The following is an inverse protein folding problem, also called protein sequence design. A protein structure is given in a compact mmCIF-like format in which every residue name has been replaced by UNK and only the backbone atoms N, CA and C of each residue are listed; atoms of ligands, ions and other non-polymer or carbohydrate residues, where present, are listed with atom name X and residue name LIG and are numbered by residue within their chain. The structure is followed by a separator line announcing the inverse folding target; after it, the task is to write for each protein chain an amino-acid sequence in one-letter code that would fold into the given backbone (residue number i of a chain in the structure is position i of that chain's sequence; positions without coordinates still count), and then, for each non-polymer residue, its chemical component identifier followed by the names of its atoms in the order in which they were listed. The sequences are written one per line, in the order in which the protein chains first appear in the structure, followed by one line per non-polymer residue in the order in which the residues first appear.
data_IF_196485304634
#
_entry.id   IF_196485304634
#
_cell.length_a   1.000
_cell.length_b   1.000
_cell.length_c   1.000
_cell.angle_alpha   90.00
_cell.angle_beta   90.00
_cell.angle_gamma   90.00
#
_symmetry.space_group_name_H-M   'P 1'
#
loop_
_entity.id
_entity.type
_entity.pdbx_description
1 polymer ?
#
# COMPACT_ATOMS: atom_id res chain seq x y z
N UNK A 1 -19.37 -12.11 2.46
CA UNK A 1 -18.70 -11.74 1.51
C UNK A 1 -18.11 -11.70 0.46
N UNK A 2 -18.10 -11.58 -0.99
CA UNK A 2 -17.61 -12.50 -1.99
C UNK A 2 -16.74 -11.33 -2.88
N UNK A 3 -15.22 -11.29 -2.09
CA UNK A 3 -14.32 -10.48 -3.19
C UNK A 3 -13.66 -11.64 -4.00
N UNK A 4 -13.23 -11.68 -5.19
CA UNK A 4 -12.77 -12.82 -6.08
C UNK A 4 -11.46 -13.59 -5.21
N UNK A 5 -11.17 -14.63 -5.76
CA UNK A 5 -10.36 -15.45 -5.40
C UNK A 5 -9.25 -15.07 -5.56
N UNK A 6 -8.77 -14.68 -6.49
CA UNK A 6 -7.42 -14.39 -7.20
C UNK A 6 -7.88 -12.68 -7.98
N UNK A 7 -7.10 -12.18 -8.21
CA UNK A 7 -6.55 -10.95 -8.62
C UNK A 7 -5.03 -10.37 -9.09
N UNK A 8 -5.07 -9.96 -10.20
CA UNK A 8 -3.75 -9.59 -10.61
C UNK A 8 -2.89 -8.40 -9.76
N UNK A 9 -1.57 -8.53 -9.73
CA UNK A 9 -0.32 -7.74 -9.55
C UNK A 9 0.77 -7.99 -10.22
N UNK A 10 1.47 -7.19 -10.29
CA UNK A 10 2.68 -6.46 -11.01
C UNK A 10 3.93 -6.69 -10.26
N UNK A 11 4.32 -7.57 -10.70
CA UNK A 11 5.66 -8.28 -10.16
C UNK A 11 6.83 -7.86 -11.20
N UNK A 12 7.94 -7.24 -10.36
CA UNK A 12 9.65 -7.09 -11.03
C UNK A 12 9.54 -8.20 -11.51
N UNK A 13 10.47 -8.36 -13.08
CA UNK A 13 11.43 -9.54 -13.42
C UNK A 13 12.24 -9.69 -12.63
N UNK A 14 13.23 -10.99 -12.82
CA UNK A 14 14.59 -10.99 -12.03
C UNK A 14 15.43 -10.95 -13.08
N UNK A 15 16.24 -10.59 -12.11
CA UNK A 15 18.00 -10.11 -12.84
C UNK A 15 18.60 -9.25 -12.50
N UNK A 16 19.94 -8.84 -12.69
CA UNK A 16 20.79 -7.27 -12.00
C UNK A 16 19.72 -6.24 -12.31
N UNK A 17 19.48 -5.95 -13.02
CA UNK A 17 18.15 -4.54 -13.46
C UNK A 17 17.52 -4.80 -13.88
N UNK A 18 15.96 -5.39 -13.01
CA UNK A 18 14.56 -5.99 -13.99
C UNK A 18 13.73 -4.34 -14.04
N UNK A 19 13.99 -3.77 -15.10
CA UNK A 19 13.43 -2.60 -15.90
C UNK A 19 11.90 -2.96 -16.32
N UNK A 20 11.49 -3.97 -16.12
CA UNK A 20 9.97 -4.79 -16.56
C UNK A 20 9.17 -5.51 -15.23
N UNK A 21 7.91 -5.30 -15.73
CA UNK A 21 7.12 -5.74 -14.60
C UNK A 21 6.51 -6.56 -15.39
N UNK A 22 5.67 -7.76 -15.02
CA UNK A 22 4.90 -8.79 -15.60
C UNK A 22 3.72 -8.58 -14.47
N UNK A 23 2.63 -8.88 -15.31
CA UNK A 23 1.32 -9.40 -14.70
C UNK A 23 1.53 -10.63 -14.20
N UNK A 24 1.05 -10.84 -12.54
CA UNK A 24 1.03 -12.22 -12.14
C UNK A 24 -0.66 -12.62 -11.53
N UNK A 25 -0.79 -13.46 -11.67
CA UNK A 25 -2.24 -13.44 -10.47
C UNK A 25 -2.18 -14.09 -9.50
N UNK A 26 -2.62 -13.66 -8.60
CA UNK A 26 -2.33 -14.10 -7.06
C UNK A 26 -3.38 -14.35 -6.16
N UNK A 27 -3.54 -14.75 -5.46
CA UNK A 27 -4.50 -15.46 -4.54
C UNK A 27 -5.14 -14.62 -3.43
N UNK A 28 -6.28 -14.70 -2.60
CA UNK A 28 -6.82 -13.58 -1.77
C UNK A 28 -7.01 -14.95 -0.55
N UNK A 29 -6.50 -14.88 0.53
CA UNK A 29 -7.40 -16.08 1.82
C UNK A 29 -8.68 -15.57 1.52
N UNK A 30 -9.61 -16.87 2.20
CA UNK A 30 -10.55 -17.32 1.87
C UNK A 30 -10.99 -16.29 3.50
N UNK A 31 -10.09 -16.22 4.51
CA UNK A 31 -10.52 -15.41 5.81
C UNK A 31 -9.99 -14.47 6.20
N UNK A 32 -9.77 -13.23 6.84
CA UNK A 32 -9.22 -12.30 7.35
C UNK A 32 -8.63 -12.52 8.91
N UNK A 33 -7.51 -12.28 9.12
CA UNK A 33 -7.11 -12.14 10.54
C UNK A 33 -7.82 -11.16 10.94
N UNK A 34 -8.10 -11.25 12.38
CA UNK A 34 -8.99 -10.49 13.35
C UNK A 34 -8.86 -8.95 13.27
N UNK A 35 -7.51 -8.54 13.22
CA UNK A 35 -6.90 -7.24 12.70
C UNK A 35 -6.59 -6.38 11.45
N UNK A 36 -7.20 -7.46 10.42
CA UNK A 36 -7.15 -7.44 8.83
C UNK A 36 -8.20 -7.07 8.35
N UNK A 37 -7.53 -5.79 6.98
CA UNK A 37 -8.38 -5.06 6.33
C UNK A 37 -8.00 -5.33 5.22
N UNK A 38 -8.91 -5.86 4.29
CA UNK A 38 -8.57 -5.97 3.14
C UNK A 38 -9.32 -4.94 2.14
N UNK A 39 -8.29 -4.31 1.25
CA UNK A 39 -8.26 -3.24 0.51
C UNK A 39 -8.23 -3.76 -0.64
N UNK A 40 -9.29 -2.61 -1.72
CA UNK A 40 -9.05 -2.92 -3.28
C UNK A 40 -8.44 -1.56 -3.37
N UNK A 41 -7.40 -1.57 -4.63
CA UNK A 41 -6.91 -0.51 -4.58
C UNK A 41 -7.22 0.05 -5.66
N UNK A 42 -7.72 1.26 -6.25
CA UNK A 42 -8.50 2.15 -7.03
C UNK A 42 -7.24 3.25 -8.36
N UNK A 43 -6.10 3.13 -7.56
CA UNK A 43 -4.83 4.38 -7.83
C UNK A 43 -3.86 4.22 -7.10
N UNK A 44 -2.53 4.06 -7.60
CA UNK A 44 -1.26 3.60 -7.36
C UNK A 44 -0.50 4.53 -8.24
N UNK A 45 0.45 5.95 -7.24
CA UNK A 45 1.26 6.89 -7.49
C UNK A 45 2.50 5.97 -7.68
N UNK A 46 3.40 7.04 -8.94
CA UNK A 46 4.87 6.58 -9.14
C UNK A 46 5.68 7.52 -8.50
N UNK A 47 6.55 7.08 -7.26
CA UNK A 47 7.48 8.32 -7.02
C UNK A 47 8.75 7.96 -7.61
N UNK A 48 9.83 8.64 -7.45
CA UNK A 48 11.40 8.93 -8.00
C UNK A 48 11.88 7.41 -7.55
N UNK A 49 11.63 7.06 -6.08
CA UNK A 49 12.00 6.04 -6.02
C UNK A 49 12.09 4.38 -6.28
N UNK A 50 10.87 4.54 -7.38
CA UNK A 50 10.12 3.62 -8.13
C UNK A 50 11.33 3.36 -9.31
N UNK A 51 11.65 4.64 -9.96
CA UNK A 51 12.66 4.24 -10.94
C UNK A 51 13.72 3.98 -10.44
N UNK A 52 14.20 4.73 -9.44
CA UNK A 52 15.78 4.58 -9.02
C UNK A 52 15.95 2.93 -8.10
N UNK A 53 15.29 2.79 -7.69
CA UNK A 53 15.20 1.16 -7.45
C UNK A 53 14.89 0.46 -8.93
N UNK A 54 14.43 0.40 -9.63
CA UNK A 54 14.84 -0.51 -10.87
C UNK A 54 15.81 -0.20 -11.07
N UNK A 55 16.28 0.73 -11.40
CA UNK A 55 17.80 1.63 -11.70
C UNK A 55 19.19 1.01 -10.91
N UNK A 56 19.04 0.08 -9.55
CA UNK A 56 20.26 0.17 -9.04
C UNK A 56 20.29 1.44 -7.96
N UNK A 57 19.35 2.82 -8.07
CA UNK A 57 20.94 3.88 -7.57
C UNK A 57 19.77 4.29 -6.77
N UNK A 58 18.68 3.12 -5.63
CA UNK A 58 18.13 3.32 -4.71
C UNK A 58 18.79 2.60 -3.11
N UNK A 59 19.23 2.94 -2.33
CA UNK A 59 20.16 2.35 -1.68
C UNK A 59 19.33 1.67 -0.45
N UNK A 60 18.53 0.94 -0.88
CA UNK A 60 17.55 -0.19 0.25
C UNK A 60 17.61 -1.32 -0.67
N UNK A 61 17.51 -2.25 -0.03
CA UNK A 61 17.04 -4.25 -0.97
C UNK A 61 15.95 -3.65 -1.00
N UNK A 62 15.52 -3.94 -2.28
CA UNK A 62 14.58 -4.61 -3.40
C UNK A 62 14.35 -6.22 -2.93
N UNK A 63 13.08 -6.60 -2.78
CA UNK A 63 12.50 -7.39 -2.30
C UNK A 63 12.47 -8.47 -4.07
N UNK A 64 13.03 -9.88 -4.32
CA UNK A 64 13.23 -10.03 -5.96
C UNK A 64 11.64 -10.72 -6.10
N UNK A 65 11.29 -10.28 -7.66
CA UNK A 65 9.78 -10.64 -7.70
C UNK A 65 8.89 -9.82 -6.97
N UNK A 66 9.61 -8.75 -6.08
CA UNK A 66 8.55 -7.87 -5.18
C UNK A 66 7.46 -6.92 -6.18
N UNK A 67 6.44 -6.89 -5.45
CA UNK A 67 5.67 -5.92 -6.17
C UNK A 67 5.72 -4.26 -5.99
N UNK A 68 5.96 -3.41 -6.79
CA UNK A 68 6.98 -1.77 -6.83
C UNK A 68 5.41 -1.04 -6.44
N UNK A 69 5.88 -0.23 -6.11
CA UNK A 69 5.10 1.25 -5.61
C UNK A 69 4.80 1.01 -4.47
N UNK A 70 4.62 2.09 -3.08
CA UNK A 70 4.08 2.47 -2.16
C UNK A 70 3.10 3.12 -1.95
N UNK A 71 2.51 3.96 -2.56
CA UNK A 71 0.92 4.66 -2.22
C UNK A 71 0.03 4.48 -3.13
N UNK A 72 -0.95 4.22 -2.48
CA UNK A 72 -2.08 3.56 -3.18
C UNK A 72 -3.29 4.82 -2.59
N UNK A 73 -4.69 4.81 -3.34
CA UNK A 73 -5.42 5.33 -2.39
C UNK A 73 -6.82 3.89 -3.10
N UNK A 74 -7.53 3.84 -1.79
CA UNK A 74 -7.85 1.96 -1.72
C UNK A 74 -9.37 2.41 -1.13
N UNK A 75 -10.48 1.29 -1.29
CA UNK A 75 -11.54 0.80 -0.83
C UNK A 75 -11.25 0.09 0.65
N UNK A 76 -12.13 -0.11 1.45
CA UNK A 76 -12.33 -1.27 2.28
C UNK A 76 -13.10 -2.17 2.18
N UNK A 77 -12.78 -2.94 1.63
CA UNK A 77 -13.64 -4.14 0.87
C UNK A 77 -14.20 -5.28 1.52
N UNK A 78 -13.39 -5.71 3.17
CA UNK A 78 -13.49 -6.81 3.88
C UNK A 78 -12.90 -5.91 5.09
N UNK A 79 -13.10 -6.79 6.61
CA UNK A 79 -12.31 -6.21 7.72
C UNK A 79 -12.77 -7.49 8.78
N UNK A 80 -11.61 -7.92 9.05
CA UNK A 80 -11.85 -8.91 10.56
C UNK A 80 -12.21 -8.67 11.76
N UNK A 81 -12.60 -9.46 12.60
CA UNK A 81 -13.44 -9.30 13.43
C UNK A 81 -13.16 -8.20 14.53
N UNK A 82 -12.03 -7.97 14.89
CA UNK A 82 -11.87 -7.17 15.92
C UNK A 82 -11.37 -6.01 15.77
N UNK A 83 -11.68 -5.39 14.14
CA UNK A 83 -11.48 -3.99 13.25
C UNK A 83 -12.65 -3.14 14.02
N UNK A 84 -12.03 -2.31 14.48
CA UNK A 84 -13.52 -1.48 14.63
C UNK A 84 -13.27 0.22 14.52
N UNK A 85 -11.87 0.51 13.32
CA UNK A 85 -11.71 1.86 13.01
C UNK A 85 -12.53 2.48 12.03
N UNK A 86 -12.30 1.06 11.51
CA UNK A 86 -13.21 0.74 9.68
C UNK A 86 -14.30 0.47 9.48
N UNK A 87 -14.89 1.31 8.36
CA UNK A 87 -15.96 0.27 7.76
C UNK A 87 -15.72 -0.04 6.12
N UNK A 88 -16.55 -1.06 5.80
CA UNK A 88 -16.53 -0.97 4.39
C UNK A 88 -17.43 -0.13 3.67
N UNK A 89 -16.72 0.05 2.80
CA UNK A 89 -16.34 1.50 2.05
C UNK A 89 -16.05 2.74 2.27
N UNK A 90 -15.17 2.88 3.20
CA UNK A 90 -14.16 3.73 3.76
C UNK A 90 -13.29 3.62 2.83
N UNK A 91 -12.44 5.25 2.45
CA UNK A 91 -11.66 5.07 1.42
C UNK A 91 -10.68 5.17 2.18
N UNK A 92 -9.31 4.69 2.11
CA UNK A 92 -8.18 4.38 3.24
C UNK A 92 -7.06 4.33 2.02
N UNK A 93 -5.93 4.40 2.52
CA UNK A 93 -4.60 4.33 2.34
C UNK A 93 -3.47 3.76 3.15
N UNK A 94 -2.56 2.79 2.73
CA UNK A 94 -1.64 2.41 3.51
C UNK A 94 -0.62 3.06 3.82
N UNK A 95 0.05 2.98 5.26
CA UNK A 95 1.90 3.90 5.41
C UNK A 95 2.67 3.43 4.94
N UNK A 96 3.77 3.83 4.35
CA UNK A 96 5.05 3.78 3.79
C UNK A 96 5.35 2.63 3.89
N UNK A 97 5.73 3.12 5.24
CA UNK A 97 6.66 1.76 6.21
C UNK A 97 5.73 1.10 7.24
N UNK A 98 5.66 -0.36 7.08
CA UNK A 98 4.75 -0.76 7.91
C UNK A 98 5.15 -1.07 9.78
N UNK A 99 6.26 -0.99 10.05
CA UNK A 99 7.13 -0.91 11.07
C UNK A 99 7.04 0.79 11.78
N UNK A 100 7.32 1.50 10.60
CA UNK A 100 7.56 2.51 11.73
C UNK A 100 6.23 3.22 11.67
N UNK A 101 5.28 3.26 12.42
CA UNK A 101 3.80 4.04 12.55
C UNK A 101 3.90 5.50 13.11
N UNK A 102 4.75 4.85 14.38
CA UNK A 102 5.06 6.13 15.11
C UNK A 102 6.17 7.32 14.92
N UNK A 103 6.72 6.82 13.90
CA UNK A 103 8.42 7.92 13.87
C UNK A 103 9.29 7.61 14.66
N UNK A 104 9.57 6.38 15.21
CA UNK A 104 10.31 5.71 15.53
C UNK A 104 11.15 4.67 15.23
N UNK A 105 12.92 4.77 15.12
CA UNK A 105 13.76 3.63 14.29
C UNK A 105 13.99 2.68 14.68
N UNK A 106 13.52 2.37 15.84
CA UNK A 106 13.41 1.18 16.56
C UNK A 106 13.67 -0.26 16.30
N UNK A 107 13.06 -0.28 14.99
CA UNK A 107 12.88 -1.01 14.19
C UNK A 107 13.38 -1.24 12.69
N UNK A 108 13.85 -2.28 11.88
CA UNK A 108 14.49 -2.42 10.70
C UNK A 108 13.08 -2.14 10.04
N UNK A 109 12.97 -1.30 8.90
CA UNK A 109 12.32 -0.14 7.87
C UNK A 109 11.48 -1.80 7.50
N UNK A 110 10.38 -1.61 7.09
CA UNK A 110 9.28 -2.58 6.27
C UNK A 110 8.31 -1.76 5.41
N UNK A 111 9.51 -1.05 4.09
CA UNK A 111 8.98 0.00 3.24
C UNK A 111 8.35 -0.84 2.15
N UNK A 112 7.16 -0.48 1.97
CA UNK A 112 6.41 -0.83 0.51
C UNK A 112 7.02 -0.71 -0.48
N UNK A 113 7.09 -1.48 -1.45
CA UNK A 113 7.50 -1.79 -2.51
C UNK A 113 9.41 -1.62 -2.54
N UNK A 114 9.48 -2.37 -1.67
CA UNK A 114 11.45 -1.77 -1.29
C UNK A 114 11.63 -3.63 -0.63
N UNK A 115 11.37 -3.88 0.80
CA UNK A 115 11.28 -5.06 1.65
C UNK A 115 10.39 -5.41 1.89
N UNK A 116 9.33 -5.19 1.49
CA UNK A 116 7.69 -5.76 1.36
C UNK A 116 7.42 -5.54 0.05
N UNK A 117 6.80 -6.27 -0.35
CA UNK A 117 5.60 -6.35 -1.31
C UNK A 117 4.71 -4.85 -1.81
N UNK A 118 4.69 -4.11 -2.45
CA UNK A 118 4.19 -2.58 -2.73
C UNK A 118 2.74 -2.89 -2.95
N UNK A 119 2.22 -1.66 -3.87
CA UNK A 119 0.82 -1.42 -3.85
C UNK A 119 0.37 -1.46 -5.40
N UNK A 120 1.61 -2.20 -6.54
CA UNK A 120 1.01 -2.19 -8.20
C UNK A 120 -0.06 -3.11 -8.07
N UNK A 121 -1.15 -3.55 -7.69
CA UNK A 121 -1.73 -4.50 -7.55
C UNK A 121 -3.21 -4.54 -7.30
N UNK A 122 -4.28 -5.66 -7.19
CA UNK A 122 -5.49 -5.03 -7.61
C UNK A 122 -6.31 -5.04 -6.14
N UNK A 123 -5.30 -5.67 -5.31
CA UNK A 123 -6.00 -6.22 -3.77
C UNK A 123 -4.84 -6.36 -2.86
N UNK A 124 -4.83 -5.74 -1.62
CA UNK A 124 -3.71 -6.44 -0.18
C UNK A 124 -4.64 -6.22 1.07
N UNK A 125 -4.07 -6.88 2.13
CA UNK A 125 -4.53 -6.75 3.13
C UNK A 125 -3.10 -6.43 3.93
N UNK A 126 -3.56 -5.24 5.14
CA UNK A 126 -2.89 -5.05 6.01
C UNK A 126 -3.84 -4.86 6.97
N UNK A 127 -2.80 -4.98 8.31
CA UNK A 127 -3.47 -4.79 9.56
C UNK A 127 -4.53 -3.47 9.58
N UNK A 128 -5.01 -3.26 10.45
CA UNK A 128 -5.81 -1.85 10.55
C UNK A 128 -4.89 -1.18 11.13
N UNK A 129 -3.85 -1.00 11.93
CA UNK A 129 -2.70 -0.01 12.17
C UNK A 129 -2.44 0.38 11.00
N UNK A 130 -2.05 -0.34 9.82
CA UNK A 130 -1.34 0.94 8.65
C UNK A 130 -1.79 1.11 8.12
N UNK A 131 -3.21 1.40 8.32
CA UNK A 131 -4.26 2.24 7.58
C UNK A 131 -4.61 3.39 7.86
N UNK A 132 -4.64 4.15 6.87
CA UNK A 132 -5.20 5.83 7.45
C UNK A 132 -6.38 5.78 6.67
N UNK A 133 -6.87 6.50 6.86
CA UNK A 133 -8.66 7.24 6.50
C UNK A 133 -8.15 8.47 5.13
N UNK A 134 -8.95 8.37 3.98
CA UNK A 134 -9.10 9.50 2.82
C UNK A 134 -10.48 9.92 2.78
N UNK A 135 -10.39 11.63 2.74
CA UNK A 135 -11.53 12.06 2.43
C UNK A 135 -12.13 11.83 1.02
N UNK A 136 -13.82 11.34 1.40
CA UNK A 136 -14.11 11.18 0.16
C UNK A 136 -14.68 11.81 -1.06
N UNK A 137 -14.41 12.93 -0.47
CA UNK A 137 -14.48 14.07 -1.88
C UNK A 137 -13.37 14.65 -2.64
N UNK A 138 -12.61 14.16 -3.06
CA UNK A 138 -11.39 13.88 -3.13
C UNK A 138 -11.33 12.63 -4.08
N UNK A 139 -10.92 12.81 -5.73
CA UNK A 139 -10.37 11.74 -6.36
C UNK A 139 -9.78 10.28 -6.38
N UNK A 140 -9.31 9.53 -6.49
CA UNK A 140 -8.52 8.45 -5.93
C UNK A 140 -6.95 8.90 -7.10
N UNK A 141 -7.22 9.29 -7.43
CA UNK A 141 -5.76 10.38 -8.28
C UNK A 141 -5.19 11.10 -7.05
N UNK A 142 -5.76 11.91 -6.68
CA UNK A 142 -5.28 13.06 -6.03
C UNK A 142 -4.63 12.97 -4.36
N UNK A 143 -5.83 11.59 -4.04
CA UNK A 143 -5.37 10.94 -2.58
C UNK A 143 -4.38 9.62 -2.86
N UNK A 144 -4.05 9.27 -4.41
CA UNK A 144 -3.05 8.49 -3.85
C UNK A 144 -1.91 9.01 -3.82
N UNK A 145 -1.27 10.19 -4.43
CA UNK A 145 -0.01 10.87 -4.04
C UNK A 145 -0.04 11.40 -2.42
N UNK A 146 0.86 10.84 -1.71
CA UNK A 146 1.13 11.37 -0.55
C UNK A 146 2.60 12.16 -0.51
N UNK A 147 2.63 12.83 0.22
CA UNK A 147 3.48 13.89 0.83
C UNK A 147 3.47 13.12 2.13
N UNK A 148 4.38 12.53 2.28
CA UNK A 148 4.55 11.67 3.96
C UNK A 148 3.77 11.68 4.78
N UNK A 149 2.27 10.66 4.58
CA UNK A 149 1.40 11.03 5.71
C UNK A 149 1.45 9.88 6.71
N UNK A 150 2.54 11.03 8.23
CA UNK A 150 2.15 10.20 9.10
C UNK A 150 0.84 10.02 9.99
N UNK A 151 0.52 9.11 10.50
CA UNK A 151 -0.86 9.44 10.63
C UNK A 151 -1.19 10.56 11.99
N UNK A 152 -0.30 11.41 12.35
CA UNK A 152 -0.55 12.83 12.91
C UNK A 152 -0.91 14.13 12.18
N UNK A 153 -0.18 13.58 10.60
CA UNK A 153 -0.38 14.63 9.90
C UNK A 153 -1.36 14.95 9.03
N UNK A 154 -2.67 13.78 8.99
CA UNK A 154 -3.73 13.66 8.07
C UNK A 154 -4.79 14.69 9.03
N UNK A 155 -4.78 15.74 10.03
CA UNK A 155 -5.57 16.46 10.42
C UNK A 155 -5.16 17.68 9.57
N UNK A 156 -4.43 18.14 9.05
CA UNK A 156 -4.19 19.31 8.75
C UNK A 156 -3.88 19.82 7.25
N UNK A 157 -4.71 19.41 6.23
CA UNK A 157 -5.03 19.76 4.84
C UNK A 157 -6.35 20.36 4.39
N UNK A 158 -6.69 20.94 5.85
CA UNK A 158 -7.77 22.06 5.11
C UNK A 158 -7.35 23.30 5.59
N UNK A 159 -6.44 23.38 5.31
CA UNK A 159 -5.80 25.45 5.03
C UNK A 159 -5.00 25.46 3.95
N UNK A 160 -4.98 25.84 2.87
CA UNK A 160 -4.52 26.26 1.40
C UNK A 160 -5.79 26.52 0.71
N UNK A 161 -6.39 27.90 0.52
CA UNK A 161 -6.64 28.78 -0.09
C UNK A 161 -5.38 29.61 -0.53
#
# INVERSE_FOLDING_TARGET
MLFPETFKAYRRTTGDLPRSIEICEEKLPRQLGSYDVLIKIHAVSLNFRDVAMLNGRYPVRVQERGIPCSDAAAEVVAIGSEVGDFSIGDHVSVVFDLSNLTGHDDEPPCALGGDVDGTLREYAIYESKCLVKLPKHLSWEEVSHKRHLYPHEIFNTSMLT
#
